data_IF_375863922368
#
_entry.id   IF_375863922368
#
_cell.length_a   1.000
_cell.length_b   1.000
_cell.length_c   1.000
_cell.angle_alpha   90.00
_cell.angle_beta   90.00
_cell.angle_gamma   90.00
#
_symmetry.space_group_name_H-M   'P 1'
#
loop_
_entity.id
_entity.type
_entity.pdbx_description
1 polymer ?
#
# COMPACT_ATOMS: atom_id res chain seq x y z
N UNK A 1 4.13 -23.02 4.29
CA UNK A 1 3.26 -23.32 4.56
C UNK A 1 1.46 -22.82 4.59
N UNK A 2 0.23 -23.85 4.53
CA UNK A 2 -0.29 -23.10 3.63
C UNK A 2 -1.23 -22.63 4.69
N UNK A 3 -1.72 -21.58 4.73
CA UNK A 3 -2.47 -20.56 5.31
C UNK A 3 -3.21 -20.89 6.12
N UNK A 4 -4.14 -21.56 7.39
CA UNK A 4 -4.63 -21.86 7.96
C UNK A 4 -6.20 -20.39 7.88
N UNK A 5 -7.15 -20.79 7.39
CA UNK A 5 -8.34 -19.74 7.33
C UNK A 5 -9.61 -20.44 7.73
N UNK A 6 -10.18 -19.66 7.84
CA UNK A 6 -12.45 -20.11 7.85
C UNK A 6 -12.84 -19.21 7.49
N UNK A 7 -13.26 -19.55 6.45
CA UNK A 7 -14.05 -18.70 5.39
C UNK A 7 -16.18 -18.49 5.36
N UNK A 8 -16.67 -17.24 6.19
CA UNK A 8 -17.50 -17.64 5.54
C UNK A 8 -18.03 -16.26 4.49
N UNK A 9 -19.72 -15.95 4.23
CA UNK A 9 -19.85 -14.87 3.21
C UNK A 9 -19.82 -13.91 3.76
N UNK A 10 -18.47 -13.08 2.48
CA UNK A 10 -17.73 -11.82 2.63
C UNK A 10 -16.62 -11.67 3.68
N UNK A 11 -16.57 -13.41 4.53
CA UNK A 11 -15.69 -12.65 5.29
C UNK A 11 -14.39 -13.75 5.92
N UNK A 12 -13.10 -13.51 6.16
CA UNK A 12 -11.82 -14.40 5.75
C UNK A 12 -11.42 -14.15 7.33
N UNK A 13 -11.40 -14.98 8.17
CA UNK A 13 -10.72 -15.12 9.55
C UNK A 13 -9.29 -15.78 9.77
N UNK A 14 -8.30 -15.13 9.61
CA UNK A 14 -6.88 -15.78 9.96
C UNK A 14 -6.83 -16.28 11.16
N UNK A 15 -5.82 -16.58 11.76
CA UNK A 15 -5.21 -16.68 13.28
C UNK A 15 -3.90 -15.45 13.05
N UNK A 16 -4.23 -14.54 14.47
CA UNK A 16 -3.22 -13.31 14.55
C UNK A 16 -1.41 -13.90 14.86
N UNK A 17 -0.63 -15.17 14.54
CA UNK A 17 0.33 -15.20 14.39
C UNK A 17 1.19 -14.60 14.13
N UNK A 18 2.52 -13.84 14.65
CA UNK A 18 3.28 -13.29 13.95
C UNK A 18 2.54 -11.63 12.88
N UNK A 19 1.21 -11.75 13.24
CA UNK A 19 0.61 -10.86 12.61
C UNK A 19 -0.42 -9.74 13.40
N UNK A 20 0.16 -8.24 13.35
CA UNK A 20 -0.91 -7.29 13.84
C UNK A 20 -0.59 -5.81 12.52
N UNK A 21 -2.35 -6.21 12.00
CA UNK A 21 -2.88 -5.95 10.55
C UNK A 21 -2.91 -4.41 10.55
N UNK A 22 -3.48 -3.93 12.12
CA UNK A 22 -3.72 -2.47 12.48
C UNK A 22 -2.13 -1.88 12.49
N UNK A 23 -1.14 -2.39 12.94
CA UNK A 23 0.05 -1.76 12.82
C UNK A 23 0.66 -1.76 11.67
N UNK A 24 0.54 -2.76 10.71
CA UNK A 24 1.07 -2.69 9.60
C UNK A 24 0.29 -1.38 8.48
N UNK A 25 -0.99 -1.56 9.11
CA UNK A 25 -1.68 -0.76 7.88
C UNK A 25 -1.47 0.99 8.64
N UNK A 26 -1.29 1.18 9.75
CA UNK A 26 -1.35 2.48 10.04
C UNK A 26 0.20 2.91 10.56
N UNK A 27 0.94 2.43 10.09
CA UNK A 27 3.24 2.63 10.61
C UNK A 27 3.01 3.56 9.10
N UNK A 28 2.55 3.93 8.14
CA UNK A 28 3.07 4.87 7.26
C UNK A 28 3.67 4.28 5.90
N UNK A 29 3.28 2.94 6.01
CA UNK A 29 3.48 2.12 4.06
C UNK A 29 2.82 2.35 3.29
N UNK A 30 1.22 2.54 3.86
CA UNK A 30 -0.10 3.25 2.99
C UNK A 30 -0.74 3.91 3.21
N UNK A 31 -1.47 4.65 2.79
CA UNK A 31 -2.18 5.84 3.35
C UNK A 31 -3.81 6.10 3.00
N UNK A 32 -4.04 4.59 2.25
CA UNK A 32 -5.53 5.13 1.86
C UNK A 32 -6.63 3.85 3.23
N UNK A 33 -5.79 3.59 4.39
CA UNK A 33 -6.45 3.10 5.15
C UNK A 33 -6.75 3.93 6.59
N UNK A 34 -8.04 3.81 6.95
CA UNK A 34 -8.67 4.54 7.93
C UNK A 34 -9.03 3.92 9.23
N UNK A 35 -8.78 4.05 10.05
CA UNK A 35 -9.26 3.78 11.80
C UNK A 35 -11.03 3.89 11.35
N UNK A 36 -11.68 2.81 11.57
CA UNK A 36 -13.11 2.62 11.73
C UNK A 36 -14.07 2.60 13.08
N UNK A 37 -12.62 2.26 13.95
CA UNK A 37 -12.86 1.47 14.92
C UNK A 37 -11.84 1.38 15.91
N UNK A 38 -11.47 0.98 17.44
CA UNK A 38 -10.84 0.45 18.40
C UNK A 38 -9.38 0.04 17.92
N UNK A 39 -10.71 -1.35 17.07
CA UNK A 39 -9.62 -2.50 16.81
C UNK A 39 -10.19 -3.23 15.09
N UNK A 40 -10.62 -1.70 14.44
CA UNK A 40 -10.82 -1.79 13.01
C UNK A 40 -10.14 -0.74 12.54
N UNK A 41 -10.21 -1.18 10.91
CA UNK A 41 -9.74 0.03 9.68
C UNK A 41 -10.30 -0.63 8.60
N UNK A 42 -10.35 0.40 7.86
CA UNK A 42 -10.89 0.50 6.41
C UNK A 42 -9.95 0.83 5.55
N UNK A 43 -9.85 0.50 3.94
CA UNK A 43 -9.22 1.09 3.32
C UNK A 43 -9.31 0.13 1.45
N UNK A 44 -8.85 0.57 0.83
CA UNK A 44 -8.33 0.48 -0.44
C UNK A 44 -7.58 0.05 -1.34
N UNK A 45 -7.49 -1.21 -1.64
CA UNK A 45 -5.89 -1.75 -2.27
C UNK A 45 -6.26 -2.46 -3.40
N UNK A 46 -6.05 -2.55 -4.56
CA UNK A 46 -5.68 -2.93 -5.99
C UNK A 46 -7.33 -3.09 -6.33
N UNK A 47 -8.00 -1.73 -6.05
CA UNK A 47 -9.04 -1.35 -6.86
C UNK A 47 -10.45 -2.21 -6.10
N UNK A 48 -10.10 -2.91 -4.88
CA UNK A 48 -11.03 -3.79 -3.87
C UNK A 48 -11.04 -2.91 -2.40
N UNK A 49 -12.66 -2.64 -2.02
CA UNK A 49 -12.29 -2.31 -0.41
C UNK A 49 -12.20 -2.98 0.44
N UNK A 50 -11.93 -3.10 1.36
CA UNK A 50 -11.64 -4.02 2.79
C UNK A 50 -11.74 -3.06 3.93
N UNK A 51 -12.73 -4.06 4.91
CA UNK A 51 -12.46 -3.73 6.10
C UNK A 51 -11.88 -5.09 7.06
N UNK A 52 -10.41 -4.34 7.69
CA UNK A 52 -9.79 -5.14 8.63
C UNK A 52 -10.02 -5.73 10.25
N UNK A 53 -10.42 -5.85 11.00
CA UNK A 53 -10.87 -6.15 12.09
C UNK A 53 -9.70 -7.18 12.94
N UNK A 54 -9.18 -6.95 13.99
CA UNK A 54 -8.36 -7.30 14.51
C UNK A 54 -8.85 -8.15 16.26
N UNK A 55 -8.38 -9.00 16.87
CA UNK A 55 -9.24 -8.90 18.02
C UNK A 55 -7.57 -9.70 18.86
N UNK A 56 -7.24 -10.27 19.75
CA UNK A 56 -6.52 -11.08 20.35
C UNK A 56 -5.76 -12.30 20.01
N UNK A 57 -6.95 -12.93 19.14
CA UNK A 57 -6.19 -14.31 18.54
C UNK A 57 -6.17 -14.31 16.95
N UNK A 58 -7.53 -13.34 16.31
CA UNK A 58 -7.69 -13.42 14.60
C UNK A 58 -7.66 -12.27 14.35
N UNK A 59 -7.04 -12.20 13.29
CA UNK A 59 -7.95 -11.17 12.47
C UNK A 59 -8.90 -11.36 11.11
N UNK A 60 -10.01 -10.89 11.16
CA UNK A 60 -10.80 -10.69 9.81
C UNK A 60 -10.79 -10.33 9.33
N UNK A 61 -10.53 -10.65 7.45
CA UNK A 61 -10.84 -9.42 6.80
C UNK A 61 -12.11 -9.88 6.16
N UNK A 62 -13.43 -8.45 5.82
CA UNK A 62 -14.79 -8.41 5.69
C UNK A 62 -14.70 -7.31 4.26
N UNK A 63 -15.35 -7.65 3.60
CA UNK A 63 -16.16 -7.36 2.16
C UNK A 63 -14.97 -8.08 1.02
N UNK A 64 -14.83 -9.57 1.57
CA UNK A 64 -13.96 -9.89 -0.01
C UNK A 64 -14.25 -11.49 0.37
N UNK A 65 -14.03 -12.11 -0.59
CA UNK A 65 -14.83 -13.60 -1.08
C UNK A 65 -13.12 -14.44 -1.28
N UNK A 66 -13.15 -15.93 -1.04
CA UNK A 66 -12.01 -16.85 -0.80
C UNK A 66 -10.82 -16.89 -2.12
N UNK A 67 -11.36 -15.63 -3.10
CA UNK A 67 -10.75 -16.58 -4.45
C UNK A 67 -9.52 -14.47 -3.98
N UNK A 68 -10.55 -13.35 -4.10
CA UNK A 68 -10.08 -12.18 -3.97
C UNK A 68 -8.96 -11.92 -2.81
N UNK A 69 -9.22 -12.86 -1.24
CA UNK A 69 -8.39 -13.08 -0.14
C UNK A 69 -6.84 -13.03 -0.83
N UNK A 70 -7.27 -14.76 -1.53
CA UNK A 70 -5.65 -15.79 -1.91
C UNK A 70 -5.19 -15.01 -2.83
N UNK A 71 -5.89 -14.33 -4.01
CA UNK A 71 -4.99 -13.29 -5.09
C UNK A 71 -4.82 -12.36 -4.42
N UNK A 72 -4.99 -11.77 -3.62
CA UNK A 72 -4.75 -10.30 -3.25
C UNK A 72 -4.18 -9.77 -1.91
N UNK A 73 -4.76 -10.30 -0.84
CA UNK A 73 -5.02 -9.78 0.60
C UNK A 73 -3.82 -11.04 1.16
N UNK A 74 -3.17 -12.08 0.72
CA UNK A 74 -2.55 -12.88 1.18
C UNK A 74 -1.25 -12.45 0.71
N UNK A 75 -1.05 -12.17 -1.13
CA UNK A 75 -0.04 -11.55 -0.80
C UNK A 75 0.18 -10.18 -0.44
N UNK A 76 -0.58 -8.86 -0.16
CA UNK A 76 -0.28 -7.89 -0.06
C UNK A 76 -0.24 -7.66 1.86
N UNK A 77 -0.32 -8.63 2.38
CA UNK A 77 0.05 -8.29 3.76
C UNK A 77 1.13 -9.87 4.18
N UNK A 78 1.20 -10.23 2.69
CA UNK A 78 2.85 -11.23 2.79
C UNK A 78 2.47 -12.09 4.17
N UNK A 79 1.64 -13.07 3.70
CA UNK A 79 0.80 -14.07 4.75
C UNK A 79 1.62 -15.04 4.79
N UNK A 80 2.32 -15.30 3.98
CA UNK A 80 2.50 -16.88 3.76
C UNK A 80 4.38 -16.85 4.17
N UNK A 81 4.75 -15.46 4.50
CA UNK A 81 6.36 -14.98 5.13
C UNK A 81 6.00 -15.86 6.54
N UNK A 82 7.26 -16.66 6.54
CA UNK A 82 7.72 -17.06 8.26
C UNK A 82 7.90 -15.63 9.15
N UNK A 83 7.27 -14.41 9.09
CA UNK A 83 7.74 -13.46 10.40
C UNK A 83 8.14 -13.87 11.67
N UNK A 84 7.88 -14.98 12.00
CA UNK A 84 8.75 -15.32 13.57
C UNK A 84 9.60 -16.19 13.32
N UNK A 85 10.13 -16.96 12.89
CA UNK A 85 11.71 -17.01 12.17
C UNK A 85 12.57 -15.69 11.95
N UNK A 86 11.85 -14.45 11.32
CA UNK A 86 12.49 -13.88 10.62
C UNK A 86 13.09 -12.90 12.21
N UNK A 87 12.00 -13.10 13.17
CA UNK A 87 12.12 -12.08 14.72
C UNK A 87 13.38 -12.81 15.57
N UNK A 88 13.33 -13.94 15.40
CA UNK A 88 14.41 -14.76 15.91
C UNK A 88 15.53 -14.57 15.69
N UNK A 89 16.21 -14.43 14.19
CA UNK A 89 16.91 -13.85 13.63
C UNK A 89 17.31 -12.78 14.06
N UNK A 90 15.87 -12.27 14.40
CA UNK A 90 17.03 -10.86 14.71
C UNK A 90 16.87 -10.72 16.53
N UNK A 91 16.79 -11.77 17.14
CA UNK A 91 17.65 -11.51 18.80
C UNK A 91 18.93 -12.25 18.78
N UNK A 92 19.60 -12.00 17.70
CA UNK A 92 20.88 -12.05 17.96
C UNK A 92 21.70 -10.75 17.79
N UNK A 93 20.96 -9.32 17.60
CA UNK A 93 20.99 -8.47 17.62
C UNK A 93 20.23 -7.30 18.99
N UNK A 94 20.62 -6.36 20.05
CA UNK A 94 20.06 -6.54 20.91
C UNK A 94 19.14 -5.24 20.39
N UNK A 95 19.08 -4.45 19.56
CA UNK A 95 18.46 -3.24 19.03
C UNK A 95 17.30 -3.84 18.07
N UNK A 96 17.60 -5.34 16.99
CA UNK A 96 16.61 -5.01 16.64
C UNK A 96 15.57 -6.42 17.17
N UNK A 97 16.45 -7.07 18.36
CA UNK A 97 15.61 -7.78 19.16
C UNK A 97 14.39 -7.18 19.99
N UNK A 98 14.73 -5.89 20.59
CA UNK A 98 13.77 -5.12 21.01
C UNK A 98 12.61 -4.28 19.97
N UNK A 99 13.31 -4.08 19.34
CA UNK A 99 12.29 -3.05 18.05
C UNK A 99 11.74 -4.27 17.38
N UNK A 100 11.81 -5.67 16.82
CA UNK A 100 11.06 -7.17 16.72
C UNK A 100 9.78 -6.83 18.15
N UNK A 101 10.12 -6.88 19.08
CA UNK A 101 9.51 -7.29 20.54
C UNK A 101 8.27 -5.86 20.53
N UNK A 102 8.29 -4.94 20.40
CA UNK A 102 8.08 -3.00 20.71
C UNK A 102 6.90 -3.51 19.15
N UNK A 103 7.25 -3.68 17.99
CA UNK A 103 6.61 -3.77 16.80
C UNK A 103 6.27 -5.18 16.55
N UNK A 104 6.63 -6.03 16.93
CA UNK A 104 5.57 -7.38 17.03
C UNK A 104 4.65 -7.53 15.79
N UNK A 105 4.69 -8.50 14.91
CA UNK A 105 3.22 -8.81 13.94
C UNK A 105 3.22 -7.76 12.92
N UNK A 106 4.07 -6.65 12.37
CA UNK A 106 4.22 -5.55 11.60
C UNK A 106 4.85 -6.74 10.32
N UNK A 107 3.72 -6.34 9.24
CA UNK A 107 4.54 -6.74 8.17
C UNK A 107 4.63 -5.79 7.03
N UNK A 108 5.53 -6.53 6.12
CA UNK A 108 5.55 -5.27 4.87
C UNK A 108 4.75 -5.23 3.61
N UNK A 109 3.76 -4.55 2.68
CA UNK A 109 2.75 -4.37 3.17
C UNK A 109 3.36 -4.58 0.99
N UNK A 110 2.81 -5.24 0.41
CA UNK A 110 3.57 -5.36 -1.15
C UNK A 110 2.17 -4.63 -2.22
N UNK A 111 2.11 -3.54 -2.11
CA UNK A 111 1.40 -2.76 -2.60
C UNK A 111 1.00 -2.68 -4.18
N UNK A 112 0.44 -2.19 -4.20
CA UNK A 112 0.39 -1.71 -6.17
C UNK A 112 1.21 -0.67 -6.65
N UNK A 113 2.51 -1.20 -7.12
CA UNK A 113 3.45 -0.18 -7.59
C UNK A 113 3.09 1.68 -8.12
N UNK A 114 2.21 1.47 -9.30
CA UNK A 114 2.10 2.60 -9.55
C UNK A 114 1.14 3.24 -8.32
N UNK A 115 0.69 2.76 -7.31
CA UNK A 115 0.08 3.84 -5.94
C UNK A 115 0.68 3.62 -5.12
N UNK A 116 1.89 2.94 -4.90
CA UNK A 116 3.12 3.35 -4.26
C UNK A 116 3.64 4.32 -4.32
N UNK A 117 4.24 4.51 -6.01
CA UNK A 117 5.11 5.47 -6.39
C UNK A 117 4.41 6.96 -6.47
N UNK A 118 3.50 6.75 -6.27
CA UNK A 118 2.42 8.19 -6.53
C UNK A 118 2.29 8.42 -4.72
N UNK A 119 1.84 7.79 -3.98
CA UNK A 119 2.09 8.02 -2.60
C UNK A 119 3.24 8.59 -2.24
N UNK A 120 4.40 7.86 -2.51
CA UNK A 120 5.89 8.37 -2.09
C UNK A 120 6.22 9.74 -2.54
N UNK A 121 5.77 10.08 -4.20
CA UNK A 121 5.73 11.33 -4.55
C UNK A 121 5.27 12.10 -3.05
N UNK A 122 3.95 11.91 -3.33
CA UNK A 122 2.92 12.72 -2.44
C UNK A 122 3.66 12.91 -0.98
N UNK A 123 4.35 12.03 -0.44
CA UNK A 123 4.62 11.62 0.96
C UNK A 123 6.19 12.96 1.24
N UNK A 124 6.82 13.24 -0.09
CA UNK A 124 7.96 14.26 0.23
C UNK A 124 8.00 15.43 0.84
N UNK A 125 8.46 16.07 1.63
CA UNK A 125 8.36 16.95 2.37
C UNK A 125 6.75 17.47 3.30
N UNK A 126 6.39 15.84 3.55
CA UNK A 126 4.55 15.95 3.84
C UNK A 126 4.44 15.44 5.39
N UNK A 127 2.93 15.75 5.62
CA UNK A 127 2.65 14.85 6.95
C UNK A 127 1.21 13.81 6.50
N UNK A 128 1.69 12.81 7.38
CA UNK A 128 0.68 11.79 7.18
C UNK A 128 -0.92 12.15 6.92
N UNK A 129 -1.54 13.21 7.66
CA UNK A 129 -2.97 13.53 7.63
C UNK A 129 -3.33 14.45 5.92
N UNK A 130 -1.95 15.17 6.01
CA UNK A 130 -2.39 15.63 4.25
C UNK A 130 -1.76 15.14 3.11
N UNK A 131 -1.64 13.88 3.23
CA UNK A 131 -0.57 12.96 2.17
C UNK A 131 -2.22 11.61 1.92
N UNK A 132 -2.74 11.73 3.32
CA UNK A 132 -3.97 10.91 2.99
C UNK A 132 -4.92 11.81 2.41
N UNK A 133 -5.58 13.30 2.93
CA UNK A 133 -6.23 14.06 2.05
C UNK A 133 -5.87 14.58 0.97
N UNK A 134 -4.97 14.56 0.12
CA UNK A 134 -4.32 14.29 -0.95
C UNK A 134 -4.70 13.35 -1.76
N UNK A 135 -4.47 12.02 -1.41
CA UNK A 135 -4.53 10.85 -2.07
C UNK A 135 -6.13 10.82 -2.28
N UNK A 136 -6.62 11.21 -1.18
CA UNK A 136 -8.14 11.13 -0.94
C UNK A 136 -9.00 11.84 -2.58
N UNK A 137 -8.69 12.77 -2.42
CA UNK A 137 -9.11 13.63 -3.36
C UNK A 137 -8.55 13.34 -4.95
N UNK A 138 -7.08 12.60 -5.17
CA UNK A 138 -6.90 12.13 -6.26
C UNK A 138 -8.05 11.17 -6.48
N UNK A 139 -8.19 10.22 -6.04
CA UNK A 139 -9.20 9.00 -6.07
C UNK A 139 -10.58 9.14 -6.36
N UNK A 140 -10.82 10.33 -5.14
CA UNK A 140 -12.47 10.92 -5.63
C UNK A 140 -12.42 12.06 -6.97
N UNK A 141 -11.58 12.58 -7.25
CA UNK A 141 -11.57 12.87 -8.23
C UNK A 141 -11.84 12.53 -9.75
N UNK A 142 -10.56 11.91 -9.69
CA UNK A 142 -10.03 10.81 -11.20
C UNK A 142 -9.88 8.96 -10.82
N UNK A 143 -10.66 8.81 -9.57
CA UNK A 143 -10.44 7.48 -9.37
C UNK A 143 -11.84 6.35 -9.88
N UNK A 144 -12.63 5.29 -10.31
CA UNK A 144 -13.76 4.88 -10.50
C UNK A 144 -14.59 4.64 -9.34
N UNK A 145 -15.97 5.00 -8.42
CA UNK A 145 -17.03 4.58 -7.88
C UNK A 145 -16.52 3.36 -7.80
N UNK A 146 -16.20 2.82 -6.53
CA UNK A 146 -16.60 1.05 -5.87
C UNK A 146 -18.21 1.07 -5.18
N UNK A 147 -18.85 2.00 -4.93
CA UNK A 147 -20.42 2.08 -4.84
C UNK A 147 -20.61 2.40 -3.25
N UNK A 148 -19.57 2.06 -1.91
CA UNK A 148 -19.58 1.95 -0.97
C UNK A 148 -19.42 3.64 -0.44
N UNK A 149 -18.73 4.47 -1.35
CA UNK A 149 -17.82 5.77 -0.95
C UNK A 149 -17.05 5.80 -1.24
N UNK A 150 -16.15 4.37 -1.75
CA UNK A 150 -14.61 4.80 -2.05
C UNK A 150 -14.56 4.86 -3.55
N UNK A 151 -13.08 4.99 -3.74
CA UNK A 151 -12.75 5.20 -4.97
C UNK A 151 -11.77 4.21 -5.71
N UNK A 152 -11.38 4.06 -7.01
CA UNK A 152 -10.09 3.25 -7.25
C UNK A 152 -9.09 3.82 -7.41
N UNK A 153 -7.96 3.76 -6.93
CA UNK A 153 -6.39 4.69 -7.47
C UNK A 153 -7.06 4.86 -8.88
N UNK A 154 -6.62 6.20 -9.41
CA UNK A 154 -6.56 6.23 -10.88
C UNK A 154 -5.90 5.41 -11.53
N UNK A 155 -5.63 5.57 -12.91
CA UNK A 155 -4.44 4.90 -13.43
C UNK A 155 -3.64 5.83 -14.24
N UNK A 156 -2.66 5.35 -14.41
CA UNK A 156 -1.20 6.34 -15.00
C UNK A 156 -1.79 6.95 -16.04
N UNK A 157 -2.27 6.21 -17.30
CA UNK A 157 -3.11 6.56 -18.28
C UNK A 157 -4.37 7.93 -18.01
N UNK A 158 -4.90 7.92 -16.95
CA UNK A 158 -5.84 8.57 -16.65
C UNK A 158 -5.71 10.25 -15.92
N UNK A 159 -4.70 9.52 -15.03
CA UNK A 159 -3.79 11.11 -14.78
C UNK A 159 -3.03 11.36 -15.85
N UNK A 160 -2.25 10.62 -16.47
CA UNK A 160 -1.31 11.78 -17.69
C UNK A 160 -2.71 12.61 -18.70
N UNK A 161 -3.63 11.70 -18.90
CA UNK A 161 -4.60 12.53 -19.67
C UNK A 161 -5.02 13.48 -19.47
N UNK A 162 -5.53 13.54 -17.95
CA UNK A 162 -6.30 14.72 -17.12
C UNK A 162 -5.48 16.15 -17.20
N UNK A 163 -3.74 16.30 -17.16
CA UNK A 163 -3.24 17.44 -17.60
C UNK A 163 -3.37 17.56 -15.70
N UNK A 164 -1.93 18.91 -15.78
CA UNK A 164 -1.37 19.08 -14.22
C UNK A 164 -3.04 20.55 -13.88
N UNK A 165 -3.43 20.54 -14.83
CA UNK A 165 -4.97 21.84 -14.17
C UNK A 165 -5.86 20.56 -13.84
N UNK A 166 -6.04 19.76 -13.79
CA UNK A 166 -7.32 18.93 -13.14
C UNK A 166 -6.66 18.57 -11.75
N UNK A 167 -5.20 18.49 -11.63
CA UNK A 167 -4.88 18.00 -9.94
C UNK A 167 -4.55 19.02 -9.00
N UNK A 168 -5.27 20.50 -9.58
CA UNK A 168 -5.32 21.74 -9.01
C UNK A 168 -6.12 21.22 -7.47
N UNK A 169 -7.55 21.04 -8.05
CA UNK A 169 -8.20 20.23 -6.29
C UNK A 169 -7.84 19.68 -5.02
N UNK A 170 -6.18 19.06 -5.44
CA UNK A 170 -5.90 17.80 -5.00
C UNK A 170 -4.95 19.25 -3.86
N UNK A 171 -4.67 20.14 -4.13
CA UNK A 171 -3.62 20.71 -3.30
C UNK A 171 -2.25 20.08 -2.95
N UNK A 172 -1.44 19.25 -4.11
CA UNK A 172 -0.99 18.72 -4.01
C UNK A 172 0.54 19.60 -4.07
N UNK A 173 0.45 21.33 -4.40
CA UNK A 173 1.41 22.07 -4.59
C UNK A 173 2.47 21.45 -5.79
N UNK A 174 4.00 21.39 -5.51
CA UNK A 174 4.58 21.11 -6.63
C UNK A 174 4.76 19.67 -6.69
N UNK A 175 3.87 19.14 -6.25
CA UNK A 175 3.93 17.05 -6.47
C UNK A 175 2.95 17.26 -7.94
N UNK A 176 2.26 18.11 -7.75
CA UNK A 176 1.36 17.70 -8.72
C UNK A 176 1.87 17.37 -10.62
N UNK A 177 3.09 18.34 -10.47
CA UNK A 177 4.05 18.37 -11.52
C UNK A 177 4.62 16.84 -12.07
N UNK A 178 4.80 16.44 -10.47
CA UNK A 178 6.17 15.29 -10.61
C UNK A 178 4.99 13.73 -11.00
N UNK A 179 3.58 13.89 -9.98
CA UNK A 179 2.49 13.02 -10.33
C UNK A 179 2.47 13.22 -11.68
N UNK A 180 2.26 14.10 -12.61
CA UNK A 180 1.78 14.18 -14.20
C UNK A 180 3.19 13.29 -15.21
N UNK A 181 4.42 14.29 -14.56
CA UNK A 181 5.43 13.21 -15.23
C UNK A 181 5.95 11.47 -14.52
N UNK A 182 4.94 11.18 -13.51
CA UNK A 182 5.78 9.64 -13.46
C UNK A 182 4.24 9.20 -14.17
N UNK A 183 3.10 9.52 -14.30
CA UNK A 183 1.93 8.96 -14.85
C UNK A 183 2.12 8.78 -16.47
N UNK A 184 3.27 10.19 -17.17
CA UNK A 184 3.31 10.19 -18.52
C UNK A 184 4.35 8.56 -18.19
N UNK A 185 5.41 9.06 -18.00
CA UNK A 185 6.28 8.15 -18.77
C UNK A 185 5.73 6.12 -18.39
N UNK A 186 5.09 6.00 -16.57
CA UNK A 186 4.81 5.17 -16.45
C UNK A 186 3.58 4.28 -18.00
N UNK A 187 2.27 5.71 -18.23
CA UNK A 187 2.00 5.23 -19.30
C UNK A 187 1.97 5.10 -20.80
N UNK A 188 3.38 5.63 -20.75
CA UNK A 188 3.77 5.46 -21.90
C UNK A 188 5.22 4.59 -22.57
N UNK A 189 4.87 3.53 -21.10
CA UNK A 189 6.01 2.11 -20.51
C UNK A 189 7.22 2.63 -20.57
N UNK A 190 7.98 4.29 -20.72
CA UNK A 190 8.94 4.51 -20.39
C UNK A 190 10.02 4.07 -19.11
N UNK A 191 8.57 3.94 -18.20
CA UNK A 191 8.86 3.45 -16.83
C UNK A 191 7.92 2.14 -16.79
N UNK A 192 8.91 0.76 -16.60
CA UNK A 192 8.05 -0.18 -16.77
C UNK A 192 7.98 -1.18 -15.79
N UNK A 193 6.89 -1.07 -14.81
CA UNK A 193 7.32 -2.08 -13.46
C UNK A 193 7.22 -3.51 -13.66
N UNK A 194 6.82 -4.54 -14.10
CA UNK A 194 7.31 -5.58 -14.72
C UNK A 194 8.74 -5.85 -15.11
N UNK A 195 9.34 -4.93 -15.84
CA UNK A 195 10.44 -4.78 -15.89
C UNK A 195 11.44 -4.55 -14.61
N UNK A 196 10.98 -3.59 -13.89
CA UNK A 196 11.55 -3.25 -12.29
C UNK A 196 11.99 -4.39 -11.75
N UNK A 197 10.36 -5.69 -11.65
CA UNK A 197 10.22 -6.48 -10.76
C UNK A 197 11.50 -7.96 -11.13
N UNK A 198 11.86 -7.80 -12.14
CA UNK A 198 12.04 -8.64 -13.06
C UNK A 198 14.14 -8.26 -13.15
N UNK A 199 14.26 -7.19 -12.90
CA UNK A 199 15.74 -6.57 -12.52
C UNK A 199 16.25 -6.88 -11.38
N UNK A 200 17.66 -6.68 -11.41
CA UNK A 200 18.47 -6.65 -9.98
C UNK A 200 18.01 -5.15 -9.43
N UNK A 201 18.63 -4.96 -7.99
CA UNK A 201 17.89 -3.85 -7.37
C UNK A 201 18.53 -2.21 -8.16
N UNK A 202 19.80 -2.47 -8.39
CA UNK A 202 20.58 -1.36 -8.91
C UNK A 202 20.03 -1.11 -10.78
N UNK A 203 18.89 -1.76 -11.46
CA UNK A 203 18.35 -1.32 -12.33
C UNK A 203 17.07 -0.95 -12.27
N UNK A 204 16.52 -1.93 -11.51
CA UNK A 204 15.05 -1.47 -10.91
C UNK A 204 15.43 0.37 -10.29
N UNK A 205 16.20 0.26 -9.18
CA UNK A 205 16.33 1.80 -9.01
C UNK A 205 16.45 2.80 -9.65
N UNK A 206 17.01 2.57 -10.80
CA UNK A 206 17.44 3.17 -12.25
C UNK A 206 16.50 3.53 -13.28
N UNK A 207 16.03 2.74 -13.28
CA UNK A 207 14.02 3.06 -14.04
C UNK A 207 13.53 3.71 -12.98
N UNK A 208 13.29 3.68 -11.77
CA UNK A 208 12.29 4.82 -10.89
C UNK A 208 13.06 6.25 -10.68
N UNK A 209 14.49 6.32 -10.70
CA UNK A 209 14.90 7.57 -10.99
C UNK A 209 15.10 8.23 -12.12
N UNK A 210 14.54 7.66 -13.02
CA UNK A 210 13.61 8.19 -14.55
C UNK A 210 12.40 9.51 -13.98
N UNK A 211 11.75 9.28 -13.27
CA UNK A 211 10.43 10.00 -12.46
C UNK A 211 11.17 11.10 -11.70
N UNK A 212 10.52 12.40 -12.00
CA UNK A 212 10.70 13.57 -11.69
C UNK A 212 10.60 13.69 -9.97
N UNK A 213 11.48 14.05 -9.09
CA UNK A 213 11.33 13.97 -7.83
C UNK A 213 11.40 12.83 -7.53
N UNK A 214 11.47 11.41 -7.78
CA UNK A 214 12.07 10.19 -7.77
C UNK A 214 13.51 10.02 -7.34
N UNK A 215 14.48 10.47 -6.34
CA UNK A 215 15.35 10.19 -5.88
C UNK A 215 16.14 8.74 -5.62
N UNK A 216 17.44 8.91 -5.82
CA UNK A 216 17.66 7.51 -4.19
C UNK A 216 17.29 7.25 -3.22
N UNK A 217 16.57 8.04 -2.42
CA UNK A 217 15.98 7.60 -0.97
C UNK A 217 14.20 6.98 -1.39
N UNK A 218 13.78 7.70 -2.67
CA UNK A 218 12.70 7.21 -3.33
C UNK A 218 12.37 5.67 -3.58
N UNK A 219 13.30 5.50 -4.87
CA UNK A 219 13.27 4.16 -5.26
C UNK A 219 13.74 2.94 -4.60
N UNK A 220 14.66 3.57 -3.75
CA UNK A 220 15.09 1.90 -2.49
C UNK A 220 14.01 1.47 -1.91
#
# INVERSE_FOLDING_TARGET
MLLDFTSKTEEITVKRDCFDALLSLDCGQAFRWKKTGENEIHGVAFGKSLTVRQDEETVTFIGTNEEDFQKIWVPYFDLERDYAALCERFSADGWLEKAGNEYYGIRILRQEPWEAVCSFIISQNNNIPRIKGIIDRLCENLGEPLGNGDFTFPTAEKIAASGVEALAPLRAGFRAKYIIDAAEKVASGEVDFAKIFDSDLETGRDELIKIKGVGEKVAQ
#
